data_IF_019223356057
#
_entry.id   IF_019223356057
#
_cell.length_a   1.000
_cell.length_b   1.000
_cell.length_c   1.000
_cell.angle_alpha   90.00
_cell.angle_beta   90.00
_cell.angle_gamma   90.00
#
_symmetry.space_group_name_H-M   'P 1'
#
loop_
_entity.id
_entity.type
_entity.pdbx_description
1 polymer ?
#
# COMPACT_ATOMS: atom_id res chain seq x y z
N UNK A 1 9.21 36.62 -39.87
CA UNK A 1 9.96 36.62 -39.07
C UNK A 1 9.51 34.33 -38.73
N UNK A 2 10.94 33.79 -38.79
CA UNK A 2 10.28 32.45 -38.58
C UNK A 2 10.90 32.36 -37.03
N UNK A 3 9.80 31.84 -36.26
CA UNK A 3 9.48 31.85 -34.90
C UNK A 3 10.89 30.62 -34.96
N UNK A 4 11.72 30.72 -33.84
CA UNK A 4 12.93 29.88 -33.70
C UNK A 4 12.46 28.36 -33.23
N UNK A 5 13.23 27.49 -33.88
CA UNK A 5 12.46 26.07 -33.96
C UNK A 5 13.08 25.79 -32.45
N UNK A 6 12.08 25.58 -31.23
CA UNK A 6 12.39 25.28 -29.83
C UNK A 6 12.58 23.94 -29.91
N UNK A 7 13.84 23.28 -29.56
CA UNK A 7 14.35 21.85 -29.44
C UNK A 7 12.93 21.21 -28.14
N UNK A 8 12.35 20.09 -28.95
CA UNK A 8 11.45 18.82 -28.39
C UNK A 8 11.73 18.63 -27.68
N UNK A 9 11.45 18.48 -26.22
CA UNK A 9 12.39 17.71 -24.82
C UNK A 9 11.35 16.22 -25.10
N UNK A 10 12.65 15.17 -25.03
CA UNK A 10 12.54 14.07 -25.69
C UNK A 10 11.76 13.42 -24.15
N UNK A 11 11.54 14.23 -23.31
CA UNK A 11 10.85 13.48 -21.86
C UNK A 11 9.80 12.66 -21.93
N UNK A 12 9.07 12.87 -22.74
CA UNK A 12 7.52 11.80 -23.27
C UNK A 12 7.98 10.58 -24.14
N UNK A 13 9.02 10.31 -24.67
CA UNK A 13 9.78 9.34 -25.81
C UNK A 13 10.72 8.46 -24.99
N UNK A 14 11.49 8.92 -23.76
CA UNK A 14 12.53 8.52 -23.35
C UNK A 14 12.14 8.51 -21.66
N UNK A 15 10.68 8.37 -21.26
CA UNK A 15 10.80 8.83 -19.77
C UNK A 15 11.05 7.22 -19.00
N UNK A 16 11.69 7.16 -18.06
CA UNK A 16 12.17 6.05 -17.43
C UNK A 16 11.41 5.73 -16.02
N UNK A 17 10.54 5.42 -15.65
CA UNK A 17 10.16 5.54 -14.61
C UNK A 17 11.11 5.39 -12.94
N UNK A 18 11.65 6.50 -12.53
CA UNK A 18 12.64 6.42 -11.15
C UNK A 18 12.11 5.64 -9.79
N UNK A 19 12.38 5.04 -9.04
CA UNK A 19 11.98 4.74 -8.22
C UNK A 19 10.48 5.78 -6.88
N UNK A 20 11.55 6.88 -7.03
CA UNK A 20 10.62 7.62 -6.43
C UNK A 20 9.22 7.78 -6.83
N UNK A 21 8.96 7.96 -7.99
CA UNK A 21 7.96 8.33 -9.12
C UNK A 21 7.05 7.01 -8.58
N UNK A 22 7.32 5.88 -8.95
CA UNK A 22 6.55 4.56 -8.82
C UNK A 22 5.84 4.54 -6.98
N UNK A 23 6.83 4.86 -6.33
CA UNK A 23 6.59 4.86 -4.86
C UNK A 23 5.60 5.78 -4.37
N UNK A 24 5.54 7.07 -5.29
CA UNK A 24 4.42 8.06 -5.26
C UNK A 24 3.57 7.46 -5.76
N UNK A 25 3.31 7.07 -6.87
CA UNK A 25 2.01 6.66 -7.35
C UNK A 25 1.49 5.65 -6.75
N UNK A 26 2.44 4.64 -6.31
CA UNK A 26 1.99 3.46 -4.74
C UNK A 26 1.43 3.69 -3.70
N UNK A 27 2.02 4.58 -3.27
CA UNK A 27 1.34 5.39 -2.16
C UNK A 27 -0.41 5.82 -2.25
N UNK A 28 -0.42 6.70 -3.65
CA UNK A 28 -1.73 6.83 -3.83
C UNK A 28 -3.07 5.81 -4.02
N UNK A 29 -2.48 4.91 -5.14
CA UNK A 29 -3.05 3.65 -5.19
C UNK A 29 -3.17 2.61 -3.60
N UNK A 30 -2.67 2.51 -3.56
CA UNK A 30 -2.25 1.89 -1.86
C UNK A 30 -3.61 2.62 -1.19
N UNK A 31 -3.36 4.17 -0.98
CA UNK A 31 -4.40 4.82 0.25
C UNK A 31 -6.02 4.53 -0.36
N UNK A 32 -6.55 4.55 -1.84
CA UNK A 32 -7.67 4.06 -2.67
C UNK A 32 -7.84 2.15 -1.84
N UNK A 33 -7.01 1.50 -2.26
CA UNK A 33 -7.00 0.43 -1.77
C UNK A 33 -7.43 -0.07 -0.38
N UNK A 34 -6.86 1.41 0.47
CA UNK A 34 -6.89 1.15 1.52
C UNK A 34 -8.49 1.81 2.21
N UNK A 35 -8.73 2.67 1.70
CA UNK A 35 -10.32 3.30 1.52
C UNK A 35 -11.31 2.38 1.30
N UNK A 36 -11.23 1.40 0.60
CA UNK A 36 -11.90 0.14 -0.01
C UNK A 36 -12.04 -0.79 0.85
N UNK A 37 -11.02 -0.87 1.20
CA UNK A 37 -10.87 -1.97 2.75
C UNK A 37 -11.76 -1.51 3.99
N UNK A 38 -11.54 -0.53 4.28
CA UNK A 38 -12.54 0.55 5.57
C UNK A 38 -13.86 -0.02 5.18
N UNK A 39 -14.52 0.05 3.84
CA UNK A 39 -15.92 0.16 3.70
C UNK A 39 -15.83 -1.75 3.87
N UNK A 40 -15.09 -2.56 3.77
CA UNK A 40 -15.45 -4.20 4.20
C UNK A 40 -15.49 -4.40 6.04
N UNK A 41 -14.22 -3.58 6.34
CA UNK A 41 -14.07 -3.34 7.53
C UNK A 41 -15.44 -2.92 8.29
N UNK A 42 -16.36 -1.55 8.03
CA UNK A 42 -17.15 -1.50 8.50
C UNK A 42 -18.11 -1.98 8.31
N UNK A 43 -18.58 -2.69 7.03
CA UNK A 43 -19.24 -3.94 6.88
C UNK A 43 -19.32 -5.47 7.60
N UNK A 44 -17.97 -5.50 8.48
CA UNK A 44 -17.82 -6.89 9.22
C UNK A 44 -18.39 -6.25 10.85
N UNK A 45 -18.67 -4.90 10.80
CA UNK A 45 -18.94 -4.40 12.46
C UNK A 45 -20.04 -4.72 12.26
N UNK A 46 -20.78 -4.47 11.43
CA UNK A 46 -22.37 -4.04 10.72
C UNK A 46 -22.70 -5.44 10.66
N UNK A 47 -21.93 -6.64 10.19
CA UNK A 47 -22.56 -7.66 10.32
C UNK A 47 -22.23 -8.31 11.50
N UNK A 48 -21.53 -8.18 12.00
CA UNK A 48 -21.13 -8.59 13.90
C UNK A 48 -22.77 -8.02 14.62
N UNK A 49 -22.76 -6.68 14.37
CA UNK A 49 -24.15 -6.06 15.11
C UNK A 49 -25.10 -6.62 14.97
N UNK A 50 -25.25 -6.74 13.54
CA UNK A 50 -26.48 -7.67 13.05
C UNK A 50 -26.99 -9.14 13.43
N UNK A 51 -25.98 -9.97 14.43
CA UNK A 51 -26.61 -10.98 14.88
C UNK A 51 -25.43 -11.96 14.25
N UNK A 52 -25.66 -13.47 15.17
CA UNK A 52 -24.35 -14.44 14.31
C UNK A 52 -24.61 -15.23 13.29
N UNK A 53 -25.97 -14.55 12.42
CA UNK A 53 -26.09 -15.49 11.15
C UNK A 53 -25.43 -14.17 9.83
N UNK A 54 -25.44 -13.28 10.48
CA UNK A 54 -25.20 -12.33 9.36
C UNK A 54 -23.53 -12.43 9.19
N UNK A 55 -23.04 -12.63 11.08
CA UNK A 55 -21.51 -12.87 11.07
C UNK A 55 -21.19 -13.63 10.37
N UNK A 56 -21.59 -14.88 10.75
CA UNK A 56 -21.01 -15.92 9.91
C UNK A 56 -20.62 -16.08 8.68
N UNK A 57 -21.98 -15.54 7.99
CA UNK A 57 -22.26 -14.92 6.62
C UNK A 57 -20.84 -14.49 5.81
N UNK A 58 -20.51 -13.21 6.96
CA UNK A 58 -19.43 -12.49 6.53
C UNK A 58 -17.67 -13.07 6.71
N UNK A 59 -18.14 -13.88 7.97
CA UNK A 59 -16.48 -14.74 7.93
C UNK A 59 -16.11 -15.90 6.91
N UNK A 60 -17.47 -16.55 6.51
CA UNK A 60 -17.26 -17.52 5.43
C UNK A 60 -16.69 -16.80 3.87
N UNK A 61 -17.29 -15.99 4.03
CA UNK A 61 -16.73 -14.82 3.02
C UNK A 61 -15.27 -14.78 2.95
N UNK A 62 -15.18 -14.00 4.16
CA UNK A 62 -13.59 -13.52 4.08
C UNK A 62 -12.34 -14.85 4.22
N UNK A 63 -13.02 -15.70 4.99
CA UNK A 63 -11.98 -17.44 5.16
C UNK A 63 -11.93 -17.81 3.85
N UNK A 64 -12.51 -17.77 3.09
CA UNK A 64 -12.55 -18.03 1.57
C UNK A 64 -11.04 -17.75 0.77
N UNK A 65 -10.47 -18.48 -0.12
CA UNK A 65 -9.40 -17.87 -1.34
C UNK A 65 -9.33 -17.01 -1.21
N UNK A 66 -10.60 -16.16 -1.82
CA UNK A 66 -10.53 -14.97 -2.42
C UNK A 66 -10.54 -13.73 -1.26
N UNK A 67 -11.39 -14.44 -0.34
CA UNK A 67 -10.98 -13.32 1.19
C UNK A 67 -10.05 -12.85 1.47
N UNK A 68 -8.79 -14.11 1.99
CA UNK A 68 -7.50 -14.33 2.25
C UNK A 68 -7.04 -13.64 1.33
N UNK A 69 -7.16 -14.20 -0.19
CA UNK A 69 -6.19 -13.20 -0.88
C UNK A 69 -6.44 -11.41 -0.89
N UNK A 70 -7.28 -11.33 -0.88
CA UNK A 70 -7.94 -9.56 -0.48
C UNK A 70 -7.34 -9.39 0.83
N UNK A 71 -6.92 -10.35 2.19
CA UNK A 71 -6.81 -9.81 3.31
C UNK A 71 -5.14 -9.84 3.24
N UNK A 72 -4.58 -10.06 2.90
CA UNK A 72 -3.08 -10.30 2.02
C UNK A 72 -2.86 -9.42 1.61
N UNK A 73 -3.15 -8.97 0.08
CA UNK A 73 -3.53 -7.79 -0.24
C UNK A 73 -3.40 -6.27 0.18
N UNK A 74 -4.49 -6.27 1.07
CA UNK A 74 -5.10 -5.46 1.76
C UNK A 74 -3.95 -4.86 2.91
N UNK A 75 -3.43 -5.73 3.73
CA UNK A 75 -2.47 -6.14 4.80
C UNK A 75 -1.07 -5.18 4.00
N UNK A 76 -0.59 -6.34 2.99
CA UNK A 76 0.87 -5.31 2.46
C UNK A 76 0.46 -3.67 1.96
N UNK A 77 -0.60 -3.33 1.47
CA UNK A 77 -1.14 -1.86 1.13
C UNK A 77 -0.69 -1.14 2.10
N UNK A 78 -1.61 -1.75 3.56
CA UNK A 78 -1.61 -1.15 4.46
C UNK A 78 -0.28 -0.55 5.48
N UNK A 79 0.69 -1.70 5.10
CA UNK A 79 2.24 -1.60 5.81
C UNK A 79 3.12 -0.64 4.72
N UNK A 80 2.64 -0.60 3.19
CA UNK A 80 3.29 0.02 2.83
C UNK A 80 2.75 1.24 2.67
N UNK A 81 1.35 1.61 2.72
CA UNK A 81 0.94 2.82 2.82
C UNK A 81 1.50 3.51 4.47
N UNK A 82 1.56 3.32 5.27
CA UNK A 82 1.96 3.65 6.95
C UNK A 82 3.65 3.37 6.48
N UNK A 83 4.37 2.76 5.81
CA UNK A 83 6.21 2.73 5.92
C UNK A 83 6.63 4.44 4.76
N UNK A 84 5.55 4.14 3.82
CA UNK A 84 6.38 5.21 2.40
C UNK A 84 5.47 6.60 3.26
N UNK A 85 4.23 7.04 4.18
CA UNK A 85 3.43 7.94 4.96
C UNK A 85 4.84 8.01 6.27
N UNK A 86 5.29 7.61 6.71
CA UNK A 86 6.38 7.94 7.70
C UNK A 86 7.25 8.40 6.53
N UNK A 87 8.43 7.84 5.56
CA UNK A 87 8.69 8.59 5.22
C UNK A 87 8.97 9.95 4.66
N UNK A 88 7.09 10.01 4.27
CA UNK A 88 6.81 12.14 3.85
C UNK A 88 6.97 12.63 5.28
N UNK A 89 6.39 12.50 6.30
CA UNK A 89 6.61 13.12 7.21
C UNK A 89 8.09 12.96 7.70
N UNK A 90 9.30 12.18 7.25
CA UNK A 90 10.48 12.95 7.35
C UNK A 90 10.76 14.06 6.25
N UNK A 91 10.39 13.91 5.04
CA UNK A 91 10.72 14.98 3.89
C UNK A 91 9.76 16.16 4.50
N UNK A 92 8.83 16.18 5.27
CA UNK A 92 7.95 16.95 5.73
C UNK A 92 8.43 17.62 6.77
N UNK A 93 9.29 17.25 7.67
CA UNK A 93 10.31 17.40 8.89
C UNK A 93 12.04 18.54 8.22
N UNK A 94 12.06 18.20 6.55
CA UNK A 94 13.32 18.55 6.18
C UNK A 94 14.18 17.76 6.46
N UNK A 95 14.16 16.02 6.40
CA UNK A 95 15.16 15.22 6.52
C UNK A 95 15.58 14.62 4.77
N UNK A 96 16.43 14.36 4.91
CA UNK A 96 16.23 12.81 3.20
C UNK A 96 16.23 13.51 1.96
N UNK A 97 16.66 14.18 1.75
CA UNK A 97 16.48 14.63 0.43
C UNK A 97 17.52 14.63 -0.77
N UNK A 98 18.66 14.43 -0.29
CA UNK A 98 19.42 13.88 -0.91
C UNK A 98 19.00 12.61 -1.44
N UNK A 99 19.82 12.48 -3.33
CA UNK A 99 19.29 11.28 -3.65
C UNK A 99 20.01 9.85 -2.51
N UNK A 100 20.97 9.42 -2.23
CA UNK A 100 21.22 8.53 -1.98
C UNK A 100 20.57 7.87 -0.79
N UNK A 101 19.98 9.27 0.11
CA UNK A 101 19.28 8.68 0.99
C UNK A 101 17.22 8.70 0.85
N UNK A 102 17.10 9.25 -0.32
CA UNK A 102 16.14 9.00 -1.48
C UNK A 102 15.57 7.54 -1.62
N UNK A 103 16.62 6.34 -2.18
CA UNK A 103 16.79 5.47 -2.46
C UNK A 103 16.75 4.65 -1.57
N UNK A 104 17.59 4.83 -0.23
CA UNK A 104 17.89 4.04 1.10
C UNK A 104 16.76 3.87 1.46
N UNK A 105 16.14 5.40 1.73
CA UNK A 105 14.33 5.00 2.60
C UNK A 105 13.17 4.37 1.63
N UNK A 106 13.46 4.68 0.32
CA UNK A 106 12.84 3.93 -0.76
C UNK A 106 12.71 2.74 -0.49
N UNK A 107 14.28 2.02 -0.50
CA UNK A 107 14.24 0.09 -0.43
C UNK A 107 13.82 -0.18 1.32
N UNK A 108 14.29 0.62 1.72
CA UNK A 108 13.40 0.48 3.59
C UNK A 108 12.06 -0.03 4.00
N UNK A 109 11.32 1.21 2.98
CA UNK A 109 9.57 0.93 2.54
C UNK A 109 9.42 -0.28 1.78
N UNK A 110 9.83 -0.63 1.25
CA UNK A 110 9.98 -2.18 -0.02
C UNK A 110 10.22 -3.28 1.62
N UNK A 111 11.35 -3.00 2.12
CA UNK A 111 11.82 -4.44 2.93
C UNK A 111 10.84 -4.47 4.04
N UNK A 112 10.36 -3.30 4.48
CA UNK A 112 9.27 -3.25 5.91
C UNK A 112 8.31 -3.63 5.62
N UNK A 113 7.41 -3.32 4.26
CA UNK A 113 6.14 -3.68 3.73
C UNK A 113 6.41 -5.29 3.52
N UNK A 114 7.56 -6.01 2.94
CA UNK A 114 7.16 -7.64 2.72
C UNK A 114 7.60 -7.83 4.55
N UNK A 115 8.37 -7.62 5.20
CA UNK A 115 8.47 -8.06 6.02
C UNK A 115 7.34 -7.69 7.02
N UNK A 116 6.97 -6.94 7.50
CA UNK A 116 5.66 -6.61 8.66
C UNK A 116 4.48 -7.81 7.76
N UNK A 117 3.84 -7.98 6.56
CA UNK A 117 3.00 -8.37 6.12
C UNK A 117 3.58 -9.74 6.29
N UNK A 118 4.43 -10.86 5.69
CA UNK A 118 5.12 -11.80 6.25
C UNK A 118 4.96 -11.82 7.70
N UNK A 119 5.47 -11.25 8.76
CA UNK A 119 5.13 -11.37 10.02
C UNK A 119 3.90 -11.10 10.48
N UNK A 120 3.27 -10.77 10.28
CA UNK A 120 1.47 -10.46 10.27
C UNK A 120 1.06 -11.96 9.75
N UNK A 121 0.97 -12.67 8.46
CA UNK A 121 0.63 -13.72 8.27
C UNK A 121 1.12 -15.10 8.79
N UNK A 122 2.33 -15.03 9.31
CA UNK A 122 3.54 -16.22 9.88
C UNK A 122 2.59 -16.22 11.42
N UNK A 123 1.95 -15.23 12.14
CA UNK A 123 1.54 -15.27 13.17
C UNK A 123 0.16 -15.34 13.15
N UNK A 124 -0.63 -14.98 12.16
CA UNK A 124 -2.10 -15.44 11.95
C UNK A 124 -2.14 -17.05 11.59
N UNK A 125 -1.33 -17.24 10.38
CA UNK A 125 -1.36 -19.07 10.47
C UNK A 125 -0.68 -19.70 11.52
N UNK A 126 0.02 -19.43 12.62
CA UNK A 126 0.60 -20.03 13.85
C UNK A 126 -0.98 -20.04 14.74
N UNK A 127 -1.86 -18.93 14.72
CA UNK A 127 -2.93 -18.89 15.76
C UNK A 127 -3.83 -19.75 15.13
N UNK A 128 -3.76 -19.78 13.85
CA UNK A 128 -5.37 -20.24 13.80
C UNK A 128 -5.59 -21.80 13.39
N UNK A 129 -4.24 -22.24 13.89
CA UNK A 129 -4.33 -23.82 13.33
C UNK A 129 -4.21 -24.52 15.50
N UNK A 130 -4.82 -23.22 16.51
CA UNK A 130 -5.53 -23.87 17.06
C UNK A 130 -6.95 -23.36 17.41
#
# INVERSE_FOLDING_TARGET
MSSPSRPLSPHIQIYRPQLTSILSISHRISGIALSAGAVLFVGQLLAAASGPASFGSFQHFVGSWFGLALLVAWSAAFFFHLANGIRHLFWDAGYGFDLPSTYRSGAAVLAATVGLTALTWVAVLATWRH
#
